data_IF_504140003420
#
_entry.id   IF_504140003420
#
_cell.length_a   1.000
_cell.length_b   1.000
_cell.length_c   1.000
_cell.angle_alpha   90.00
_cell.angle_beta   90.00
_cell.angle_gamma   90.00
#
_symmetry.space_group_name_H-M   'P 1'
#
loop_
_entity.id
_entity.type
_entity.pdbx_description
1 polymer ?
#
# COMPACT_ATOMS: atom_id res chain seq x y z
N UNK A 1 12.73 -49.31 58.05
CA UNK A 1 12.60 -50.48 56.73
C UNK A 1 11.89 -49.65 56.37
N UNK A 2 12.78 -49.38 54.95
CA UNK A 2 13.02 -50.57 53.38
C UNK A 2 11.35 -50.80 53.00
N UNK A 3 10.48 -49.67 51.91
CA UNK A 3 11.41 -50.18 51.02
C UNK A 3 9.55 -49.45 49.99
N UNK A 4 9.76 -48.65 48.89
CA UNK A 4 9.52 -48.46 47.54
C UNK A 4 7.83 -48.67 46.93
N UNK A 5 7.24 -48.20 46.89
CA UNK A 5 7.40 -47.70 45.32
C UNK A 5 7.13 -46.20 44.85
N UNK A 6 7.58 -45.33 43.82
CA UNK A 6 7.64 -44.56 43.18
C UNK A 6 6.60 -45.07 42.28
N UNK A 7 5.97 -44.24 41.27
CA UNK A 7 4.90 -44.11 40.00
C UNK A 7 5.45 -42.46 39.90
N UNK A 8 6.07 -41.82 38.67
CA UNK A 8 6.12 -40.89 38.13
C UNK A 8 5.15 -40.43 37.28
N UNK A 9 4.92 -39.83 36.85
CA UNK A 9 4.25 -39.17 35.57
C UNK A 9 4.59 -37.78 35.32
N UNK A 10 5.54 -37.28 34.99
CA UNK A 10 5.87 -35.98 34.32
C UNK A 10 5.09 -36.22 33.23
N UNK A 11 4.24 -35.10 32.77
CA UNK A 11 4.07 -34.57 31.91
C UNK A 11 4.44 -34.00 30.92
N UNK A 12 5.13 -34.29 30.18
CA UNK A 12 6.15 -33.92 29.34
C UNK A 12 5.10 -32.41 28.17
N UNK A 13 4.86 -31.50 28.27
CA UNK A 13 4.12 -30.68 27.58
C UNK A 13 5.32 -29.90 26.43
N UNK A 14 5.20 -30.92 25.44
CA UNK A 14 5.99 -30.56 24.59
C UNK A 14 5.58 -29.32 24.12
N UNK A 15 6.79 -28.30 24.05
CA UNK A 15 6.32 -27.10 23.56
C UNK A 15 6.34 -27.44 21.44
N UNK A 16 4.60 -27.29 20.93
CA UNK A 16 4.36 -26.74 19.89
C UNK A 16 4.34 -25.51 20.01
N UNK A 17 5.78 -24.85 19.72
CA UNK A 17 5.86 -23.77 19.56
C UNK A 17 5.59 -23.50 18.17
N UNK A 18 4.22 -23.19 17.38
CA UNK A 18 4.19 -23.31 15.94
C UNK A 18 5.41 -21.90 15.86
N UNK A 19 6.27 -22.19 15.49
CA UNK A 19 6.70 -21.46 14.89
C UNK A 19 6.19 -21.13 13.81
N UNK A 20 5.49 -19.76 13.47
CA UNK A 20 5.11 -19.01 12.26
C UNK A 20 6.51 -19.02 11.59
N UNK A 21 6.35 -19.91 10.78
CA UNK A 21 7.57 -19.66 9.78
C UNK A 21 6.49 -18.83 8.75
N UNK A 22 6.91 -17.53 8.67
CA UNK A 22 7.42 -16.43 8.08
C UNK A 22 7.90 -17.12 6.69
N UNK A 23 6.57 -17.49 6.02
CA UNK A 23 6.63 -18.13 4.55
C UNK A 23 7.45 -16.99 4.30
N UNK A 24 8.35 -16.60 4.06
CA UNK A 24 8.49 -15.53 2.71
C UNK A 24 8.62 -16.43 1.36
N UNK A 25 7.82 -16.63 0.55
CA UNK A 25 7.39 -17.10 -0.27
C UNK A 25 8.05 -16.84 -1.87
N UNK A 26 8.99 -17.57 -1.42
CA UNK A 26 10.47 -17.53 -2.55
C UNK A 26 9.62 -18.23 -3.92
N UNK A 27 9.95 -17.47 -4.45
CA UNK A 27 9.42 -18.14 -6.14
C UNK A 27 8.10 -18.20 -6.58
N UNK A 28 7.04 -16.97 -6.87
CA UNK A 28 5.68 -17.25 -7.18
C UNK A 28 5.32 -15.90 -7.94
N UNK A 29 5.57 -15.88 -8.86
CA UNK A 29 5.20 -14.56 -10.24
C UNK A 29 4.65 -13.43 -9.43
N UNK A 30 5.21 -13.09 -8.25
CA UNK A 30 5.18 -11.46 -7.75
C UNK A 30 5.47 -10.38 -8.87
N UNK A 31 4.37 -10.15 -9.39
CA UNK A 31 5.05 -9.44 -10.52
C UNK A 31 6.08 -8.38 -10.25
N UNK A 32 7.30 -8.06 -10.79
CA UNK A 32 8.03 -7.84 -10.31
C UNK A 32 7.88 -6.36 -10.10
N UNK A 33 7.98 -5.54 -9.20
CA UNK A 33 8.25 -4.08 -9.28
C UNK A 33 8.74 -3.58 -9.99
N UNK A 34 8.51 -2.45 -11.03
CA UNK A 34 10.04 -1.96 -11.74
C UNK A 34 10.20 -1.24 -11.53
N UNK A 35 10.72 -0.73 -9.90
CA UNK A 35 11.54 -0.39 -9.07
C UNK A 35 11.38 -0.02 -8.16
N UNK A 36 12.05 0.64 -6.83
CA UNK A 36 11.50 0.77 -5.29
C UNK A 36 11.15 2.48 -5.12
N UNK A 37 11.71 2.88 -6.03
CA UNK A 37 11.61 4.47 -6.21
C UNK A 37 11.55 5.16 -7.87
N UNK A 38 10.51 5.95 -7.82
CA UNK A 38 9.88 6.31 -8.88
C UNK A 38 9.68 7.64 -8.84
N UNK A 39 9.11 8.50 -10.31
CA UNK A 39 8.62 10.14 -10.23
C UNK A 39 7.25 9.69 -11.01
N UNK A 40 6.05 10.35 -10.56
CA UNK A 40 5.00 10.43 -10.97
C UNK A 40 4.38 11.75 -11.86
N UNK A 41 4.13 11.54 -12.89
CA UNK A 41 3.76 12.61 -13.70
C UNK A 41 2.78 12.28 -13.75
N UNK A 42 1.21 13.02 -13.34
CA UNK A 42 -0.22 12.49 -14.13
C UNK A 42 -1.29 12.50 -13.35
N UNK A 43 -2.77 11.49 -12.91
CA UNK A 43 -3.63 11.42 -11.53
C UNK A 43 -3.16 10.40 -11.12
N UNK A 44 -3.03 10.58 -9.18
CA UNK A 44 -3.46 9.45 -8.39
C UNK A 44 -4.64 9.79 -7.77
N UNK A 45 -4.63 8.43 -7.13
CA UNK A 45 -5.94 8.19 -5.98
C UNK A 45 -6.28 7.32 -5.43
N UNK A 46 -7.55 7.30 -4.98
CA UNK A 46 -8.45 5.64 -4.60
C UNK A 46 -8.30 5.16 -5.63
N UNK A 47 -8.34 3.52 -5.46
CA UNK A 47 -8.39 2.90 -6.46
C UNK A 47 -9.77 2.81 -7.67
N UNK A 48 -10.68 3.25 -7.03
CA UNK A 48 -11.97 3.59 -6.95
C UNK A 48 -11.88 4.69 -8.31
N UNK A 49 -12.05 5.64 -7.22
CA UNK A 49 -11.87 6.94 -7.40
C UNK A 49 -10.97 7.51 -8.93
N UNK A 50 -9.69 7.02 -9.18
CA UNK A 50 -9.06 6.74 -10.24
C UNK A 50 -9.79 5.71 -11.35
N UNK A 51 -9.98 4.38 -11.85
CA UNK A 51 -10.65 4.19 -12.09
C UNK A 51 -12.07 5.00 -13.13
N UNK A 52 -12.61 5.48 -12.07
CA UNK A 52 -14.08 6.39 -11.98
C UNK A 52 -13.06 7.44 -13.12
N UNK A 53 -11.91 8.18 -13.08
CA UNK A 53 -11.70 9.53 -13.60
C UNK A 53 -10.36 9.18 -15.17
N UNK A 54 -10.17 7.44 -15.06
CA UNK A 54 -10.15 7.24 -16.18
C UNK A 54 -11.05 6.60 -16.80
N UNK A 55 -12.31 6.41 -16.85
CA UNK A 55 -13.58 6.21 -17.64
C UNK A 55 -14.19 7.74 -17.54
N UNK A 56 -13.72 8.15 -17.29
CA UNK A 56 -14.47 9.76 -17.61
C UNK A 56 -13.59 10.41 -18.96
N UNK A 57 -14.74 11.41 -19.69
CA UNK A 57 -14.22 11.75 -20.90
C UNK A 57 -13.33 12.85 -20.95
N UNK A 58 -12.35 12.94 -21.50
CA UNK A 58 -10.97 13.72 -21.52
C UNK A 58 -11.53 15.26 -21.24
N UNK A 59 -13.04 15.89 -22.05
CA UNK A 59 -13.33 17.03 -21.46
C UNK A 59 -13.21 17.33 -20.19
N UNK A 60 -14.11 16.41 -19.48
CA UNK A 60 -14.43 16.45 -18.00
C UNK A 60 -13.29 16.17 -17.16
N UNK A 61 -12.29 15.45 -17.60
CA UNK A 61 -11.09 14.84 -16.89
C UNK A 61 -10.56 15.70 -16.10
N UNK A 62 -10.53 17.35 -16.65
CA UNK A 62 -10.17 18.51 -15.68
C UNK A 62 -10.79 18.26 -14.64
N UNK A 63 -12.05 18.99 -14.79
CA UNK A 63 -13.12 19.15 -13.66
C UNK A 63 -13.51 18.20 -12.59
N UNK A 64 -13.12 16.84 -13.34
CA UNK A 64 -13.09 15.69 -11.91
C UNK A 64 -12.49 15.51 -11.05
N UNK A 65 -11.03 15.94 -11.44
CA UNK A 65 -9.95 16.16 -10.17
C UNK A 65 -9.93 17.48 -9.53
N UNK A 66 -10.84 18.40 -9.83
CA UNK A 66 -11.01 19.45 -8.83
C UNK A 66 -12.40 19.22 -8.19
N UNK A 67 -13.64 18.42 -8.44
CA UNK A 67 -14.67 17.98 -7.83
C UNK A 67 -14.58 17.02 -6.98
N UNK A 68 -13.63 15.86 -6.96
CA UNK A 68 -12.78 14.76 -6.42
C UNK A 68 -11.82 14.98 -5.79
N UNK A 69 -11.24 15.78 -5.28
CA UNK A 69 -10.17 15.99 -4.71
C UNK A 69 -9.59 14.69 -3.82
N UNK A 70 -8.62 14.81 -3.30
CA UNK A 70 -8.24 13.90 -2.47
C UNK A 70 -7.85 13.83 -1.12
N UNK A 71 -9.01 12.88 -0.27
CA UNK A 71 -9.34 13.64 0.97
C UNK A 71 -8.96 11.83 1.90
N UNK A 72 -8.55 11.89 3.19
CA UNK A 72 -7.90 10.77 3.61
C UNK A 72 -8.09 10.85 5.09
N UNK A 73 -8.60 10.10 6.16
CA UNK A 73 -8.61 9.82 7.26
C UNK A 73 -7.42 9.89 7.90
N UNK A 74 -6.77 10.88 8.29
CA UNK A 74 -5.22 11.12 8.85
C UNK A 74 -5.83 10.66 10.93
N UNK A 75 -5.39 9.47 10.98
CA UNK A 75 -4.91 8.84 12.46
C UNK A 75 -3.94 9.81 13.30
N UNK A 76 -4.18 9.80 14.56
CA UNK A 76 -3.53 10.74 15.50
C UNK A 76 -1.80 10.48 15.40
N UNK A 77 -1.85 9.28 15.08
CA UNK A 77 -0.07 8.86 14.33
C UNK A 77 0.34 9.28 12.86
N UNK A 78 -0.40 9.77 12.75
CA UNK A 78 0.03 10.83 11.17
C UNK A 78 0.03 9.74 9.92
N UNK A 79 -0.84 8.48 10.38
CA UNK A 79 -1.29 7.45 9.59
C UNK A 79 -2.38 7.91 8.03
N UNK A 80 -2.82 8.06 6.74
CA UNK A 80 -3.81 8.43 6.18
C UNK A 80 -3.83 6.97 5.55
N UNK A 81 -5.73 6.59 5.43
CA UNK A 81 -6.34 5.46 5.71
C UNK A 81 -7.78 5.93 5.07
N UNK A 82 -8.21 5.23 4.75
CA UNK A 82 -9.76 5.42 4.18
C UNK A 82 -10.03 6.56 2.73
N UNK A 83 -8.68 6.78 2.05
CA UNK A 83 -8.83 7.65 1.39
C UNK A 83 -9.71 7.40 -0.10
N UNK A 84 -10.18 8.98 -0.09
CA UNK A 84 -11.33 8.80 -1.07
C UNK A 84 -10.64 9.94 -2.58
N UNK A 85 -11.38 9.85 -3.72
CA UNK A 85 -10.78 11.27 -4.41
C UNK A 85 -9.60 11.12 -5.27
N UNK A 86 -8.75 12.17 -5.83
CA UNK A 86 -7.91 11.77 -6.84
C UNK A 86 -6.90 12.88 -6.75
N UNK A 87 -6.11 13.34 -7.00
CA UNK A 87 -4.75 13.99 -6.74
C UNK A 87 -4.13 14.60 -8.32
N UNK A 88 -3.99 15.42 -8.38
CA UNK A 88 -2.43 15.79 -9.93
C UNK A 88 -1.02 15.60 -9.33
N UNK A 89 -0.06 14.35 -9.88
CA UNK A 89 0.82 14.09 -9.47
C UNK A 89 1.73 15.00 -10.03
N UNK A 90 2.56 16.02 -10.05
CA UNK A 90 3.89 16.77 -10.65
C UNK A 90 5.18 16.64 -10.96
N UNK A 91 4.99 15.14 -11.52
CA UNK A 91 6.46 15.13 -11.03
C UNK A 91 7.19 14.24 -9.38
N UNK A 92 6.04 13.71 -9.22
CA UNK A 92 6.30 13.76 -7.54
C UNK A 92 7.06 12.28 -6.79
N UNK A 93 8.01 12.59 -6.25
CA UNK A 93 8.98 11.18 -6.16
C UNK A 93 8.31 10.27 -5.07
N UNK A 94 7.78 8.77 -5.47
CA UNK A 94 7.03 7.82 -5.08
C UNK A 94 8.15 6.89 -4.54
N UNK A 95 7.53 5.92 -3.42
CA UNK A 95 7.90 4.53 -3.36
C UNK A 95 7.42 3.73 -4.21
N UNK A 96 7.77 2.82 -4.78
CA UNK A 96 6.88 1.34 -5.35
C UNK A 96 6.51 0.61 -4.49
N UNK A 97 4.71 0.33 -4.27
CA UNK A 97 4.60 -0.17 -3.29
C UNK A 97 3.83 -1.85 -3.20
N UNK A 98 3.13 -1.70 -4.69
CA UNK A 98 2.71 -2.86 -4.97
C UNK A 98 2.34 -3.02 -6.62
N UNK A 99 2.09 -4.03 -7.10
CA UNK A 99 1.10 -3.74 -8.59
C UNK A 99 -0.22 -4.13 -8.47
N UNK A 100 -0.94 -3.17 -8.52
CA UNK A 100 -2.48 -3.48 -8.77
C UNK A 100 -3.27 -4.36 -9.52
N UNK A 101 -3.09 -4.14 -11.02
CA UNK A 101 -2.94 -4.51 -11.86
C UNK A 101 -1.95 -4.60 -13.15
N UNK A 102 -2.41 -4.98 -14.51
CA UNK A 102 -1.33 -4.74 -15.40
C UNK A 102 -1.07 -3.32 -15.99
N UNK A 103 -2.00 -2.54 -15.74
CA UNK A 103 -1.96 -0.76 -16.07
C UNK A 103 -1.87 0.02 -14.59
N UNK A 104 -2.19 -0.38 -13.27
CA UNK A 104 -2.04 0.38 -12.09
C UNK A 104 -1.30 -0.05 -10.95
N UNK A 105 -0.52 1.03 -10.58
CA UNK A 105 0.30 0.11 -9.51
C UNK A 105 0.15 1.13 -8.25
N UNK A 106 0.62 0.29 -7.11
CA UNK A 106 0.19 1.31 -5.57
C UNK A 106 1.25 1.98 -5.20
N UNK A 107 1.64 2.93 -4.95
CA UNK A 107 2.59 4.31 -5.06
C UNK A 107 2.64 4.59 -3.31
N UNK A 108 3.19 4.88 -2.48
CA UNK A 108 3.57 5.97 -1.09
C UNK A 108 3.88 7.44 -1.91
N UNK A 109 3.09 8.46 -1.74
CA UNK A 109 3.39 9.51 -2.43
C UNK A 109 2.95 10.72 -0.61
N UNK A 110 3.80 11.42 -0.71
CA UNK A 110 3.47 12.61 -0.18
C UNK A 110 2.86 13.82 -0.41
N UNK A 111 1.22 13.96 0.33
CA UNK A 111 0.42 14.63 -0.34
C UNK A 111 -0.11 15.27 0.33
N UNK A 112 -0.21 16.48 0.35
CA UNK A 112 -0.84 17.66 0.99
C UNK A 112 -2.32 17.34 1.40
N UNK A 113 -2.82 17.22 2.56
CA UNK A 113 -4.48 17.02 2.54
C UNK A 113 -4.37 18.45 3.57
N UNK A 114 -5.29 17.98 4.78
CA UNK A 114 -5.66 19.48 5.63
C UNK A 114 -4.63 20.15 6.12
N UNK A 115 -4.75 22.24 5.87
CA UNK A 115 -4.10 22.58 6.26
C UNK A 115 -2.21 22.69 5.86
N UNK A 116 -2.69 22.42 4.40
CA UNK A 116 -1.13 22.74 4.02
C UNK A 116 0.12 21.37 4.96
N UNK A 117 -0.49 20.66 5.04
CA UNK A 117 0.36 19.37 5.78
C UNK A 117 0.26 18.01 4.65
N UNK A 118 1.29 17.79 4.61
CA UNK A 118 1.42 16.48 3.94
C UNK A 118 1.53 15.26 5.05
N UNK A 119 1.38 14.24 4.48
CA UNK A 119 1.26 12.75 5.01
C UNK A 119 1.62 11.94 3.73
N UNK A 120 2.50 10.97 4.02
CA UNK A 120 2.60 9.43 3.31
C UNK A 120 1.37 8.82 3.11
N UNK A 121 0.64 8.86 1.79
CA UNK A 121 -0.80 8.12 1.06
C UNK A 121 -0.07 7.16 0.69
N UNK A 122 -0.84 5.72 0.55
CA UNK A 122 -0.58 5.13 -0.24
C UNK A 122 -1.81 5.10 -1.36
N UNK A 123 -1.69 5.81 -2.83
CA UNK A 123 -2.26 5.88 -3.75
C UNK A 123 -1.85 4.56 -5.04
N UNK A 124 -3.28 4.73 -5.57
CA UNK A 124 -3.44 4.01 -7.16
C UNK A 124 -2.69 5.45 -8.41
N UNK A 125 -2.02 4.84 -8.82
CA UNK A 125 -1.14 5.72 -10.40
C UNK A 125 -0.95 4.64 -11.28
N UNK A 126 -1.21 5.54 -12.33
CA UNK A 126 -1.20 4.56 -13.74
C UNK A 126 0.42 4.10 -14.53
N UNK A 127 0.21 3.05 -14.16
CA UNK A 127 2.54 2.41 -14.65
C UNK A 127 3.15 3.46 -15.50
N UNK A 128 1.71 3.92 -16.72
CA UNK A 128 2.42 4.67 -17.77
C UNK A 128 2.95 6.01 -17.40
N UNK A 129 2.52 6.32 -16.15
CA UNK A 129 2.77 7.69 -15.57
C UNK A 129 3.86 7.30 -14.86
N UNK A 130 4.08 6.81 -13.90
CA UNK A 130 5.72 6.36 -13.00
C UNK A 130 6.99 5.49 -14.06
N UNK A 131 7.85 6.56 -13.78
CA UNK A 131 9.30 7.01 -14.07
C UNK A 131 9.94 6.03 -12.94
N UNK A 132 10.85 5.30 -13.42
CA UNK A 132 11.84 4.56 -12.67
C UNK A 132 13.07 6.01 -12.03
N UNK A 133 13.49 5.63 -11.30
CA UNK A 133 15.05 6.71 -10.77
C UNK A 133 16.36 5.83 -11.43
N UNK A 134 16.88 6.38 -11.89
CA UNK A 134 17.93 5.97 -12.46
C UNK A 134 19.28 5.76 -11.60
#
# INVERSE_FOLDING_TARGET
MKFLLASTLAAVIGAASTAALAQTSGGGDASQLPCDIGYVTGVGGSVESLREYQATPERDKYRYVTDHDIQCQVSDEGRATACTGVTRLSHEKVSVYDTIDSKTMSVVARIELEHGQTYPVIIAVSRQDLRCEQ
#
